data_IF_515641792997
#
_entry.id   IF_515641792997
#
_cell.length_a   1.000
_cell.length_b   1.000
_cell.length_c   1.000
_cell.angle_alpha   90.00
_cell.angle_beta   90.00
_cell.angle_gamma   90.00
#
_symmetry.space_group_name_H-M   'P 1'
#
loop_
_entity.id
_entity.type
_entity.pdbx_description
1 polymer ?
#
# COMPACT_ATOMS: atom_id res chain seq x y z
N UNK A 1 -15.48 -55.42 -1.17
CA UNK A 1 -15.09 -55.28 -2.52
C UNK A 1 -15.44 -53.61 -3.58
N UNK A 2 -15.46 -52.60 -2.44
CA UNK A 2 -15.49 -51.13 -2.96
C UNK A 2 -14.54 -49.92 -3.22
N UNK A 3 -13.24 -50.51 -3.98
CA UNK A 3 -12.16 -49.81 -2.74
C UNK A 3 -11.09 -49.16 -4.33
N UNK A 4 -12.05 -49.86 -5.83
CA UNK A 4 -11.08 -49.43 -6.90
C UNK A 4 -11.56 -48.52 -7.92
N UNK A 5 -12.84 -47.65 -7.55
CA UNK A 5 -13.33 -47.07 -8.39
C UNK A 5 -12.90 -45.14 -8.14
N UNK A 6 -12.22 -45.21 -7.23
CA UNK A 6 -11.88 -43.41 -6.97
C UNK A 6 -10.46 -43.26 -7.76
N UNK A 7 -9.79 -44.36 -7.93
CA UNK A 7 -8.51 -43.77 -8.62
C UNK A 7 -8.06 -43.76 -9.93
N UNK A 8 -9.56 -43.95 -10.93
CA UNK A 8 -9.49 -44.07 -12.38
C UNK A 8 -9.68 -42.92 -12.58
N UNK A 9 -10.43 -41.85 -12.12
CA UNK A 9 -10.98 -40.76 -12.30
C UNK A 9 -10.35 -39.25 -12.38
N UNK A 10 -9.63 -39.56 -11.60
CA UNK A 10 -7.91 -38.99 -11.40
C UNK A 10 -6.96 -38.55 -12.53
N UNK A 11 -6.85 -40.16 -13.02
CA UNK A 11 -5.77 -40.57 -13.56
C UNK A 11 -6.19 -39.80 -15.33
N UNK A 12 -7.48 -39.95 -15.59
CA UNK A 12 -8.04 -39.30 -16.84
C UNK A 12 -7.87 -37.92 -17.14
N UNK A 13 -7.89 -36.95 -16.20
CA UNK A 13 -7.96 -35.31 -15.75
C UNK A 13 -6.00 -35.49 -15.95
N UNK A 14 -5.35 -35.86 -15.52
CA UNK A 14 -3.78 -35.60 -15.70
C UNK A 14 -3.33 -35.87 -17.01
N UNK A 15 -4.20 -36.66 -17.53
CA UNK A 15 -3.11 -37.04 -18.63
C UNK A 15 -3.71 -36.53 -20.56
N UNK A 16 -4.42 -35.54 -20.08
CA UNK A 16 -4.70 -34.11 -21.28
C UNK A 16 -4.26 -33.18 -20.95
N UNK A 17 -2.70 -32.91 -21.43
CA UNK A 17 -1.92 -31.74 -22.06
C UNK A 17 -0.85 -31.37 -21.18
N UNK A 18 -0.08 -32.13 -21.11
CA UNK A 18 1.24 -32.27 -20.46
C UNK A 18 2.40 -31.60 -21.46
N UNK A 19 2.17 -30.65 -22.51
CA UNK A 19 3.21 -30.24 -22.84
C UNK A 19 3.63 -28.19 -22.40
N UNK A 20 4.35 -28.38 -21.40
CA UNK A 20 4.83 -27.15 -21.25
C UNK A 20 3.99 -26.05 -20.24
N UNK A 21 3.06 -26.70 -19.77
CA UNK A 21 2.89 -25.60 -18.39
C UNK A 21 3.62 -25.38 -17.58
N UNK A 22 3.55 -24.31 -16.93
CA UNK A 22 4.32 -23.49 -15.66
C UNK A 22 3.46 -24.47 -14.71
N UNK A 23 4.26 -24.99 -14.09
CA UNK A 23 3.15 -25.07 -12.74
C UNK A 23 3.91 -24.24 -11.46
N UNK A 24 2.69 -23.13 -11.20
CA UNK A 24 2.34 -22.46 -10.44
C UNK A 24 1.99 -22.94 -8.60
N UNK A 25 2.45 -22.36 -7.60
CA UNK A 25 2.09 -22.48 -6.49
C UNK A 25 1.67 -21.23 -5.66
N UNK A 26 0.64 -21.39 -4.76
CA UNK A 26 0.48 -20.10 -3.84
C UNK A 26 1.25 -19.88 -2.93
N UNK A 27 1.89 -20.66 -2.45
CA UNK A 27 3.09 -20.88 -1.60
C UNK A 27 3.89 -22.40 -1.40
N UNK A 28 4.83 -22.33 -0.19
CA UNK A 28 5.63 -23.37 -0.17
C UNK A 28 4.65 -24.93 0.56
N UNK A 29 4.11 -24.44 1.30
CA UNK A 29 3.01 -25.65 1.93
C UNK A 29 2.38 -26.60 0.84
N UNK A 30 1.75 -25.50 -0.35
CA UNK A 30 0.91 -26.33 -1.50
C UNK A 30 2.27 -26.83 -2.26
N UNK A 31 3.17 -26.44 -2.16
CA UNK A 31 4.77 -27.24 -3.27
C UNK A 31 4.81 -28.58 -2.43
N UNK A 32 5.20 -28.52 -1.01
CA UNK A 32 5.69 -29.53 -0.25
C UNK A 32 4.34 -30.36 0.30
N UNK A 33 3.56 -30.10 -0.09
CA UNK A 33 2.07 -30.65 0.03
C UNK A 33 2.26 -30.66 2.05
N UNK A 34 2.32 -29.98 2.61
CA UNK A 34 2.09 -30.16 4.35
C UNK A 34 0.97 -30.72 4.58
N UNK A 35 0.65 -31.25 6.07
CA UNK A 35 -0.15 -31.92 6.55
C UNK A 35 -1.33 -30.74 6.56
N UNK A 36 -0.37 -29.85 6.85
CA UNK A 36 -1.77 -28.43 7.12
C UNK A 36 -2.28 -27.58 5.37
N UNK A 37 -1.59 -28.41 4.82
CA UNK A 37 -2.48 -27.73 3.62
C UNK A 37 -3.16 -28.81 3.00
N UNK A 38 -2.92 -29.99 3.37
CA UNK A 38 -3.77 -31.31 3.34
C UNK A 38 -5.21 -30.94 3.83
N UNK A 39 -4.98 -30.84 5.22
CA UNK A 39 -6.13 -30.29 6.06
C UNK A 39 -7.15 -29.31 5.55
N UNK A 40 -6.46 -28.01 5.20
CA UNK A 40 -7.13 -26.82 5.08
C UNK A 40 -7.83 -27.14 3.41
N UNK A 41 -7.29 -28.26 2.35
CA UNK A 41 -7.75 -28.46 1.07
C UNK A 41 -9.43 -29.26 1.71
N UNK A 42 -9.24 -30.31 2.77
CA UNK A 42 -10.52 -30.94 3.09
C UNK A 42 -11.64 -30.16 3.71
N UNK A 43 -11.07 -28.71 4.49
CA UNK A 43 -12.07 -27.74 4.98
C UNK A 43 -12.40 -26.88 4.17
N UNK A 44 -12.07 -27.03 2.67
CA UNK A 44 -12.22 -25.29 1.75
C UNK A 44 -13.62 -25.46 1.59
N UNK A 45 -14.48 -26.71 1.49
CA UNK A 45 -16.05 -26.48 1.68
C UNK A 45 -16.69 -26.98 3.13
N UNK A 46 -17.46 -25.99 3.51
CA UNK A 46 -17.75 -26.08 4.97
C UNK A 46 -18.86 -27.60 5.25
N UNK A 47 -19.72 -27.94 4.14
CA UNK A 47 -20.46 -29.29 3.65
C UNK A 47 -20.11 -29.50 2.67
N UNK A 48 -20.04 -31.32 2.43
CA UNK A 48 -19.32 -32.28 1.42
C UNK A 48 -20.42 -32.01 0.37
N UNK A 49 -20.60 -32.08 -1.12
CA UNK A 49 -22.00 -31.72 -1.96
C UNK A 49 -22.08 -33.01 -1.59
N UNK A 50 -23.30 -33.37 -1.66
CA UNK A 50 -24.51 -34.24 -1.59
C UNK A 50 -23.68 -35.46 -2.66
N UNK A 51 -23.56 -36.50 -2.81
CA UNK A 51 -22.92 -37.62 -3.82
C UNK A 51 -23.99 -37.90 -5.02
N UNK A 52 -24.98 -36.87 -4.80
CA UNK A 52 -25.99 -37.15 -5.90
C UNK A 52 -25.86 -35.84 -7.44
N UNK A 53 -25.05 -35.21 -6.61
CA UNK A 53 -25.02 -33.44 -7.17
C UNK A 53 -23.75 -33.83 -8.27
N UNK A 54 -22.82 -34.79 -8.49
CA UNK A 54 -21.95 -35.27 -9.46
C UNK A 54 -22.24 -36.75 -10.27
N UNK A 55 -23.19 -37.57 -9.66
CA UNK A 55 -23.72 -38.88 -9.87
C UNK A 55 -24.62 -38.38 -11.07
N UNK A 56 -24.55 -37.46 -12.26
CA UNK A 56 -25.71 -37.44 -12.96
C UNK A 56 -26.15 -38.74 -13.45
N UNK A 57 -27.31 -39.69 -12.21
CA UNK A 57 -28.18 -40.78 -12.76
C UNK A 57 -29.90 -39.91 -13.35
N UNK A 58 -30.15 -40.17 -14.29
CA UNK A 58 -30.94 -39.52 -15.14
C UNK A 58 -32.32 -40.05 -14.73
N UNK A 59 -32.45 -39.74 -13.24
CA UNK A 59 -34.11 -38.88 -12.68
C UNK A 59 -33.70 -37.35 -12.99
N UNK A 60 -34.26 -36.86 -14.06
CA UNK A 60 -34.87 -36.26 -14.19
C UNK A 60 -35.52 -34.98 -13.30
N UNK A 61 -34.52 -33.60 -12.92
CA UNK A 61 -35.39 -33.04 -12.09
C UNK A 61 -36.70 -32.53 -12.80
N UNK A 62 -38.11 -33.09 -12.02
CA UNK A 62 -38.88 -32.29 -12.37
C UNK A 62 -39.52 -30.87 -12.38
N UNK A 63 -40.04 -30.64 -13.48
CA UNK A 63 -40.36 -29.10 -13.51
C UNK A 63 -41.07 -28.86 -12.06
N UNK A 64 -41.59 -29.22 -11.03
CA UNK A 64 -42.00 -29.15 -10.44
C UNK A 64 -40.86 -29.22 -9.14
N UNK A 65 -39.90 -30.04 -9.01
CA UNK A 65 -38.84 -29.65 -8.28
C UNK A 65 -37.69 -28.61 -8.45
N UNK A 66 -37.93 -28.14 -9.91
CA UNK A 66 -36.95 -27.41 -10.60
C UNK A 66 -37.83 -25.85 -9.66
N UNK A 67 -39.16 -26.13 -10.24
CA UNK A 67 -40.12 -24.61 -9.58
C UNK A 67 -39.70 -24.60 -8.05
N UNK A 68 -39.81 -25.32 -7.32
CA UNK A 68 -40.21 -25.39 -5.60
C UNK A 68 -38.33 -25.09 -5.24
N UNK A 69 -37.42 -25.32 -5.84
CA UNK A 69 -35.76 -24.89 -5.38
C UNK A 69 -35.71 -23.54 -6.22
N UNK A 70 -36.53 -23.05 -7.56
CA UNK A 70 -36.44 -21.73 -7.91
C UNK A 70 -36.43 -20.68 -6.75
N UNK A 71 -38.22 -21.12 -6.64
CA UNK A 71 -39.29 -20.75 -5.19
C UNK A 71 -38.75 -19.65 -3.82
N UNK A 72 -37.87 -21.38 -3.63
CA UNK A 72 -37.03 -21.40 -2.65
C UNK A 72 -36.21 -20.22 -2.55
N UNK A 73 -35.24 -20.28 -3.29
CA UNK A 73 -34.05 -19.46 -3.71
C UNK A 73 -34.69 -17.87 -4.00
N UNK A 74 -36.01 -17.86 -4.82
CA UNK A 74 -36.23 -16.30 -4.96
C UNK A 74 -37.03 -15.94 -3.76
N UNK A 75 -37.56 -17.11 -2.88
CA UNK A 75 -38.17 -16.34 -1.20
C UNK A 75 -37.19 -15.92 -0.46
N UNK A 76 -36.09 -16.86 -0.41
CA UNK A 76 -35.22 -16.94 0.36
C UNK A 76 -34.24 -15.67 -0.04
N UNK A 77 -33.56 -15.27 -1.65
CA UNK A 77 -33.37 -13.98 -1.96
C UNK A 77 -34.44 -12.71 -1.35
N UNK A 78 -35.43 -12.32 -1.38
CA UNK A 78 -36.41 -11.56 -0.89
C UNK A 78 -36.10 -11.32 0.37
N UNK A 79 -36.12 -12.41 1.11
CA UNK A 79 -35.94 -12.79 2.45
C UNK A 79 -35.07 -11.97 3.17
N UNK A 80 -33.55 -12.31 2.24
CA UNK A 80 -32.21 -11.73 2.62
C UNK A 80 -32.12 -10.03 2.30
N UNK A 81 -32.65 -9.82 1.33
CA UNK A 81 -33.37 -8.51 1.27
C UNK A 81 -34.11 -7.10 1.44
N UNK A 82 -34.40 -8.11 2.35
CA UNK A 82 -35.23 -7.47 3.41
C UNK A 82 -34.23 -7.06 5.21
N UNK A 83 -33.26 -7.89 5.14
CA UNK A 83 -32.19 -7.63 6.26
C UNK A 83 -31.93 -6.08 5.86
N UNK A 84 -32.39 -5.16 6.51
CA UNK A 84 -31.79 -4.06 6.94
C UNK A 84 -30.29 -3.65 7.06
N UNK A 85 -29.91 -3.46 5.77
CA UNK A 85 -28.58 -2.78 6.07
C UNK A 85 -28.34 -2.04 6.97
N UNK A 86 -27.16 -1.77 7.44
CA UNK A 86 -27.19 -0.33 8.70
C UNK A 86 -26.81 0.46 8.06
N UNK A 87 -27.92 1.32 8.03
CA UNK A 87 -28.58 2.41 7.59
C UNK A 87 -26.95 3.46 7.42
N UNK A 88 -26.25 3.05 6.64
CA UNK A 88 -25.12 4.21 6.47
C UNK A 88 -25.94 5.98 5.90
N UNK A 89 -25.75 6.51 6.73
CA UNK A 89 -26.40 8.11 6.92
C UNK A 89 -25.91 8.44 5.47
N UNK A 90 -26.52 8.03 4.53
CA UNK A 90 -26.00 8.86 3.21
C UNK A 90 -26.14 10.33 3.52
N UNK A 91 -25.35 11.63 3.97
CA UNK A 91 -25.26 12.62 4.24
C UNK A 91 -25.73 13.25 2.87
N UNK A 92 -26.66 13.73 2.03
CA UNK A 92 -26.95 14.09 0.83
C UNK A 92 -26.25 15.21 0.30
N UNK A 93 -25.40 15.63 -0.33
CA UNK A 93 -24.63 16.41 -0.67
C UNK A 93 -25.58 17.76 -1.82
N UNK A 94 -25.55 18.16 -0.41
CA UNK A 94 -26.41 19.55 -0.67
C UNK A 94 -26.08 20.98 -0.95
N UNK A 95 -24.94 20.65 -1.28
CA UNK A 95 -24.52 22.24 -2.58
C UNK A 95 -23.19 20.90 -3.28
N UNK A 96 -24.10 20.99 -4.73
CA UNK A 96 -22.98 20.49 -5.54
C UNK A 96 -21.59 21.34 -6.27
N UNK A 97 -20.66 21.19 -6.08
CA UNK A 97 -19.39 21.97 -6.85
C UNK A 97 -19.98 21.91 -8.17
N UNK A 98 -19.18 23.59 -9.06
CA UNK A 98 -19.73 23.48 -10.24
C UNK A 98 -19.38 22.34 -11.17
N UNK A 99 -18.55 21.71 -10.55
CA UNK A 99 -17.89 20.30 -11.52
C UNK A 99 -18.18 19.33 -11.03
N UNK A 100 -18.62 19.04 -9.99
CA UNK A 100 -19.22 17.86 -9.87
C UNK A 100 -20.91 17.25 -10.39
N UNK A 101 -20.20 15.93 -11.18
CA UNK A 101 -21.24 14.75 -11.67
C UNK A 101 -22.06 14.06 -11.43
N UNK A 102 -23.07 13.66 -11.43
CA UNK A 102 -23.47 12.35 -10.43
C UNK A 102 -23.13 11.12 -11.38
N UNK A 103 -22.09 10.14 -10.69
CA UNK A 103 -21.91 9.23 -11.62
C UNK A 103 -20.30 9.05 -12.32
N UNK A 104 -19.87 10.50 -12.38
CA UNK A 104 -18.92 11.21 -13.07
C UNK A 104 -17.40 11.34 -12.20
N UNK A 105 -16.41 10.58 -11.97
CA UNK A 105 -15.76 10.74 -10.93
C UNK A 105 -14.19 11.93 -11.33
N UNK A 106 -14.15 12.36 -10.66
CA UNK A 106 -13.01 13.98 -10.60
C UNK A 106 -11.82 13.84 -10.16
N UNK A 107 -11.08 14.53 -10.21
CA UNK A 107 -9.29 14.60 -9.23
C UNK A 107 -9.39 15.85 -8.79
N UNK A 108 -8.42 15.50 -8.00
CA UNK A 108 -7.35 16.46 -7.09
C UNK A 108 -6.00 16.18 -6.96
N UNK A 109 -5.48 17.22 -7.45
CA UNK A 109 -3.91 17.18 -6.74
C UNK A 109 -3.89 17.72 -5.35
N UNK A 110 -3.05 16.49 -4.84
CA UNK A 110 -2.47 16.73 -3.60
C UNK A 110 -1.05 16.63 -3.72
N UNK A 111 -0.42 16.04 -2.42
CA UNK A 111 0.73 15.80 -1.51
C UNK A 111 0.90 14.35 -1.00
N UNK A 112 1.38 13.49 -1.34
CA UNK A 112 1.44 12.06 -0.60
C UNK A 112 2.39 12.86 0.75
N UNK A 113 1.86 12.09 2.31
CA UNK A 113 1.90 12.37 3.45
C UNK A 113 2.42 11.28 3.88
N UNK A 114 2.83 9.99 3.36
CA UNK A 114 3.63 8.72 3.56
C UNK A 114 4.45 8.76 4.12
N UNK A 115 5.56 9.41 3.68
CA UNK A 115 6.99 9.99 3.83
C UNK A 115 7.93 10.96 3.51
N UNK A 116 8.83 11.61 3.95
CA UNK A 116 9.58 12.84 3.60
C UNK A 116 9.72 12.75 2.15
N UNK A 117 9.50 11.67 1.03
CA UNK A 117 9.66 12.10 -0.28
C UNK A 117 8.56 13.23 -0.93
N UNK A 118 7.61 13.05 -0.52
CA UNK A 118 6.43 13.95 -0.99
C UNK A 118 5.81 13.85 -2.42
N UNK A 119 5.84 12.80 -2.78
CA UNK A 119 5.46 12.34 -4.32
C UNK A 119 3.85 13.02 -4.20
N UNK A 120 3.53 13.31 -6.06
CA UNK A 120 3.07 14.23 -5.89
C UNK A 120 1.57 13.77 -6.35
N UNK A 121 0.45 13.67 -5.87
CA UNK A 121 -1.01 12.82 -5.81
C UNK A 121 -1.75 13.39 -6.71
N UNK A 122 -2.73 12.27 -7.34
CA UNK A 122 -3.86 12.83 -7.65
C UNK A 122 -4.88 11.74 -7.37
N UNK A 123 -5.69 12.17 -6.29
CA UNK A 123 -6.95 11.65 -5.67
C UNK A 123 -8.13 11.59 -6.66
N UNK A 124 -8.63 10.42 -6.78
CA UNK A 124 -9.52 10.18 -7.64
C UNK A 124 -11.10 10.44 -6.25
N UNK A 125 -12.24 10.91 -6.59
CA UNK A 125 -13.29 11.05 -5.86
C UNK A 125 -14.30 11.18 -6.72
N UNK A 126 -15.35 10.56 -5.78
CA UNK A 126 -16.88 10.19 -6.57
C UNK A 126 -17.92 10.85 -5.28
N UNK A 127 -18.66 11.41 -6.00
CA UNK A 127 -19.56 11.93 -4.66
C UNK A 127 -18.99 12.62 -3.44
N UNK A 128 -18.14 13.05 -3.43
CA UNK A 128 -17.36 13.39 -2.26
C UNK A 128 -16.54 12.95 -1.45
N UNK A 129 -16.30 11.74 -2.44
CA UNK A 129 -15.71 10.39 -1.69
C UNK A 129 -14.28 10.18 -2.54
N UNK A 130 -12.59 9.96 -2.15
CA UNK A 130 -11.65 9.60 -2.52
C UNK A 130 -12.14 8.18 -2.51
N UNK A 131 -12.05 7.01 -4.16
CA UNK A 131 -12.15 5.94 -4.06
C UNK A 131 -10.52 5.41 -4.79
N UNK A 132 -9.54 6.52 -5.22
CA UNK A 132 -8.16 5.67 -5.50
C UNK A 132 -7.27 7.24 -5.75
N UNK A 133 -6.09 6.50 -5.42
CA UNK A 133 -5.14 7.79 -5.49
C UNK A 133 -4.28 7.11 -6.56
N UNK A 134 -3.44 8.39 -7.73
CA UNK A 134 -2.65 7.58 -8.13
C UNK A 134 -1.65 9.03 -8.38
N UNK A 135 -0.63 8.86 -8.98
CA UNK A 135 0.74 9.44 -9.10
C UNK A 135 0.64 10.72 -9.77
N UNK A 136 0.61 11.71 -9.25
CA UNK A 136 0.59 13.33 -10.33
C UNK A 136 1.62 13.10 -11.56
N UNK A 137 1.51 13.22 -13.28
CA UNK A 137 2.24 12.83 -13.96
C UNK A 137 3.27 14.10 -13.90
N UNK A 138 2.43 15.72 -13.75
CA UNK A 138 3.07 16.77 -13.95
C UNK A 138 3.83 16.64 -12.66
N UNK A 139 4.11 16.30 -11.34
CA UNK A 139 4.97 16.35 -10.64
C UNK A 139 6.35 16.86 -11.03
N UNK A 140 7.13 17.13 -10.38
CA UNK A 140 8.52 17.23 -10.75
C UNK A 140 9.35 16.12 -10.10
N UNK A 141 9.47 15.71 -9.11
CA UNK A 141 10.24 14.71 -8.94
C UNK A 141 9.52 12.93 -8.92
N UNK A 142 7.93 13.57 -8.43
CA UNK A 142 7.82 11.75 -8.50
C UNK A 142 7.25 11.14 -10.30
N UNK A 143 7.07 12.50 -11.28
CA UNK A 143 6.67 12.40 -12.60
C UNK A 143 5.68 11.11 -12.63
N UNK A 144 4.40 11.09 -11.60
CA UNK A 144 3.60 9.69 -12.08
C UNK A 144 4.03 9.11 -11.39
N UNK A 145 4.94 8.50 -10.62
CA UNK A 145 5.25 7.54 -9.97
C UNK A 145 4.61 7.88 -8.60
N UNK A 146 3.97 6.55 -7.89
CA UNK A 146 3.75 6.01 -6.54
C UNK A 146 3.58 4.59 -5.92
N UNK A 147 4.24 4.31 -4.79
CA UNK A 147 4.60 3.24 -4.05
C UNK A 147 3.40 2.99 -3.65
N UNK A 148 3.66 1.50 -3.76
CA UNK A 148 2.10 0.73 -2.63
C UNK A 148 1.75 1.16 -1.81
N UNK A 149 2.28 1.96 -0.78
CA UNK A 149 2.09 2.62 0.74
C UNK A 149 0.90 3.72 0.33
N UNK A 150 1.58 4.81 -0.61
CA UNK A 150 0.55 6.03 -1.22
C UNK A 150 -0.56 5.48 -2.26
N UNK A 151 -0.27 4.18 -2.88
CA UNK A 151 -1.46 3.71 -3.54
C UNK A 151 -3.18 3.42 -1.92
N UNK A 152 -2.38 2.92 -1.12
CA UNK A 152 -2.92 1.99 -0.14
C UNK A 152 -3.45 3.75 0.78
N UNK A 153 -3.23 4.75 0.43
CA UNK A 153 -3.39 5.69 1.91
C UNK A 153 -5.59 5.95 1.45
N UNK A 154 -5.87 6.04 0.41
CA UNK A 154 -7.00 6.01 0.92
C UNK A 154 -8.06 4.79 1.51
N UNK A 155 -7.29 4.11 1.93
CA UNK A 155 -7.82 3.07 2.54
C UNK A 155 -7.88 3.73 4.27
N UNK A 156 -7.11 3.80 4.13
CA UNK A 156 -6.66 4.35 5.68
C UNK A 156 -8.25 5.89 6.36
N UNK A 157 -8.66 6.30 5.18
CA UNK A 157 -9.98 6.70 5.11
C UNK A 157 -10.90 6.64 5.39
N UNK A 158 -10.83 4.80 5.40
CA UNK A 158 -12.15 4.09 5.73
C UNK A 158 -12.00 3.39 6.40
N UNK A 159 -10.76 2.98 7.25
CA UNK A 159 -10.48 2.56 8.49
C UNK A 159 -11.28 2.98 9.64
N UNK A 160 -12.41 1.46 10.06
CA UNK A 160 -12.68 1.71 11.13
C UNK A 160 -12.29 1.90 12.85
N UNK A 161 -10.93 1.52 12.73
CA UNK A 161 -10.23 1.44 13.97
C UNK A 161 -9.48 3.28 14.00
N UNK A 162 -9.46 3.86 12.77
CA UNK A 162 -8.88 5.21 12.56
C UNK A 162 -9.55 6.17 13.84
N UNK A 163 -8.69 7.18 14.31
CA UNK A 163 -9.30 7.85 15.66
C UNK A 163 -10.21 8.84 14.80
N UNK A 164 -11.36 8.52 14.90
CA UNK A 164 -13.02 9.77 14.50
C UNK A 164 -12.68 10.97 14.94
N UNK A 165 -12.15 11.25 16.39
CA UNK A 165 -12.84 12.20 17.26
C UNK A 165 -11.55 12.03 17.97
N UNK A 166 -11.55 13.24 18.90
CA UNK A 166 -10.49 13.92 20.32
C UNK A 166 -10.45 13.12 21.25
N UNK A 167 -8.99 12.18 21.60
CA UNK A 167 -9.63 11.89 23.06
C UNK A 167 -8.77 12.67 24.40
N UNK A 168 -9.36 12.56 25.57
CA UNK A 168 -9.20 13.22 26.44
C UNK A 168 -8.75 11.74 27.69
N UNK A 169 -7.86 11.68 28.01
CA UNK A 169 -7.69 10.70 28.87
C UNK A 169 -8.17 8.88 28.07
N UNK A 170 -8.26 9.00 27.03
CA UNK A 170 -8.83 7.59 26.38
C UNK A 170 -10.06 7.82 26.10
N UNK A 171 -11.20 8.79 26.87
CA UNK A 171 -12.64 8.75 26.22
C UNK A 171 -12.94 10.21 25.20
N UNK A 172 -13.93 9.61 24.21
CA UNK A 172 -14.35 10.54 23.17
C UNK A 172 -13.83 11.84 24.14
N UNK A 173 -13.74 12.85 23.34
CA UNK A 173 -13.86 14.24 23.61
C UNK A 173 -14.21 15.67 22.69
N UNK A 174 -14.83 16.54 23.10
CA UNK A 174 -14.85 17.51 22.16
C UNK A 174 -13.75 18.25 21.77
N UNK A 175 -13.60 18.83 20.46
CA UNK A 175 -12.20 20.17 20.35
C UNK A 175 -12.40 21.35 21.35
N UNK A 176 -13.15 21.67 21.98
CA UNK A 176 -13.33 22.77 22.47
C UNK A 176 -12.37 22.36 23.67
N UNK A 177 -12.95 21.29 24.27
CA UNK A 177 -12.98 20.71 25.71
C UNK A 177 -11.06 20.57 25.74
N UNK A 178 -10.86 19.78 24.58
CA UNK A 178 -8.94 19.64 24.30
C UNK A 178 -8.44 20.53 24.29
N UNK A 179 -8.68 21.75 23.44
CA UNK A 179 -8.16 22.80 23.32
C UNK A 179 -7.97 23.63 24.35
N UNK A 180 -8.89 23.49 25.05
CA UNK A 180 -9.12 24.46 26.54
C UNK A 180 -8.48 24.30 27.58
N UNK A 181 -8.17 22.58 27.40
CA UNK A 181 -7.17 22.23 28.48
C UNK A 181 -5.90 22.05 27.60
N UNK A 182 -4.95 22.41 26.83
CA UNK A 182 -4.20 22.45 25.78
C UNK A 182 -3.72 23.62 26.00
N UNK A 183 -4.91 24.86 25.53
CA UNK A 183 -4.00 26.13 25.50
C UNK A 183 -4.35 26.95 27.43
N UNK A 184 -4.64 26.10 28.17
CA UNK A 184 -4.49 26.12 29.92
C UNK A 184 -2.89 25.96 29.99
N UNK A 185 -2.54 24.16 29.56
CA UNK A 185 -1.59 23.78 30.14
C UNK A 185 -0.22 24.68 29.31
N UNK A 186 -0.57 25.49 28.21
CA UNK A 186 0.61 25.90 27.53
C UNK A 186 0.59 27.31 28.04
N UNK A 187 -0.27 27.79 28.71
CA UNK A 187 -0.27 29.22 29.47
C UNK A 187 0.05 29.02 30.77
N UNK A 188 0.65 27.87 31.53
CA UNK A 188 1.02 27.81 33.15
C UNK A 188 2.36 26.88 32.49
N UNK A 189 2.81 26.45 31.70
CA UNK A 189 4.07 26.26 31.18
C UNK A 189 5.11 26.72 31.47
N UNK A 190 6.07 26.61 32.70
CA UNK A 190 7.19 27.72 32.94
C UNK A 190 9.07 26.46 32.48
N UNK A 191 8.66 25.40 31.88
CA UNK A 191 10.13 24.37 31.77
C UNK A 191 10.31 24.42 30.28
N UNK A 192 9.21 24.97 29.35
CA UNK A 192 9.51 25.50 28.29
C UNK A 192 8.78 23.98 27.58
N UNK A 193 8.50 24.49 25.69
CA UNK A 193 7.96 23.71 24.63
C UNK A 193 8.82 22.71 23.94
N UNK A 194 8.43 21.55 23.61
CA UNK A 194 9.03 21.08 22.45
C UNK A 194 8.40 20.28 21.79
N UNK A 195 8.67 20.74 20.29
CA UNK A 195 8.10 20.02 19.27
C UNK A 195 8.83 18.75 18.71
N UNK A 196 8.08 18.04 19.22
CA UNK A 196 8.86 16.62 18.25
C UNK A 196 8.35 16.24 17.21
N UNK A 197 9.46 15.83 15.87
CA UNK A 197 8.34 15.43 14.36
C UNK A 197 9.57 14.60 13.49
N UNK A 198 8.85 13.71 13.07
CA UNK A 198 10.01 13.35 11.38
C UNK A 198 10.61 14.96 10.88
N UNK A 199 11.36 14.45 10.33
CA UNK A 199 12.04 15.41 9.15
C UNK A 199 10.39 16.46 8.69
N UNK A 200 10.12 17.04 8.56
CA UNK A 200 9.62 18.13 7.68
C UNK A 200 10.16 18.91 6.44
N UNK A 201 9.78 18.51 5.32
CA UNK A 201 10.38 19.54 4.38
C UNK A 201 9.32 20.50 3.70
N UNK A 202 8.17 20.71 4.12
CA UNK A 202 7.12 22.13 4.48
C UNK A 202 8.00 23.12 4.79
N UNK A 203 7.84 24.42 4.06
CA UNK A 203 9.07 25.30 4.67
C UNK A 203 7.54 26.27 5.16
N UNK A 204 5.93 26.19 4.93
CA UNK A 204 5.22 26.48 5.60
C UNK A 204 4.60 25.98 7.14
N UNK A 205 5.08 24.46 6.92
CA UNK A 205 4.72 23.79 8.50
C UNK A 205 6.51 24.60 9.26
N UNK A 206 7.45 24.71 8.76
CA UNK A 206 8.49 24.94 9.74
C UNK A 206 8.55 26.22 9.86
N UNK A 207 8.07 27.27 9.15
CA UNK A 207 7.76 28.91 9.75
C UNK A 207 6.55 28.60 10.78
N UNK A 208 5.28 27.72 10.67
CA UNK A 208 4.36 27.63 11.74
C UNK A 208 5.09 26.91 13.20
N UNK A 209 6.06 26.37 13.24
CA UNK A 209 6.55 25.61 14.61
C UNK A 209 7.13 26.36 14.57
N UNK A 210 8.41 27.32 14.03
CA UNK A 210 8.91 28.28 14.36
C UNK A 210 8.22 29.71 15.58
N UNK A 211 7.24 30.02 14.67
CA UNK A 211 6.23 30.77 15.14
C UNK A 211 5.27 30.81 16.45
N UNK A 212 5.03 29.17 16.48
CA UNK A 212 4.79 28.44 17.76
C UNK A 212 5.64 28.60 18.88
N UNK A 213 6.53 27.71 18.69
CA UNK A 213 7.75 27.89 19.96
C UNK A 213 8.04 29.20 20.09
N UNK A 214 8.61 30.61 19.05
CA UNK A 214 8.76 31.70 19.44
C UNK A 214 8.27 32.42 20.71
N UNK A 215 7.10 31.99 20.77
CA UNK A 215 6.13 31.82 22.15
C UNK A 215 6.53 31.90 23.27
N UNK A 216 7.43 31.21 23.56
CA UNK A 216 7.82 30.19 24.77
C UNK A 216 8.86 30.38 24.65
N UNK A 217 9.83 30.13 25.85
CA UNK A 217 11.13 30.60 26.85
C UNK A 217 11.69 29.09 26.90
N UNK A 218 12.96 29.14 26.15
CA UNK A 218 13.56 27.33 26.53
C UNK A 218 12.23 26.45 25.69
N UNK A 219 11.99 26.85 24.75
CA UNK A 219 11.67 26.15 23.34
C UNK A 219 12.76 25.56 22.02
N UNK A 220 12.15 24.35 21.49
CA UNK A 220 13.02 24.16 20.32
C UNK A 220 11.71 22.76 19.78
N UNK A 221 12.69 22.88 17.99
CA UNK A 221 12.07 22.12 17.42
C UNK A 221 12.87 20.75 17.70
N UNK A 222 12.65 19.79 17.69
CA UNK A 222 13.26 18.05 17.83
C UNK A 222 12.87 17.45 16.50
N UNK A 223 14.05 16.96 15.91
CA UNK A 223 13.75 15.94 14.55
C UNK A 223 13.97 14.60 14.78
N UNK A 224 13.55 13.70 15.04
CA UNK A 224 13.90 12.74 15.06
C UNK A 224 13.34 11.38 14.08
N UNK A 225 13.91 10.62 12.97
CA UNK A 225 13.71 9.81 11.98
C UNK A 225 13.94 8.58 12.51
N UNK A 226 13.62 7.40 12.31
CA UNK A 226 13.64 6.12 12.45
C UNK A 226 14.28 5.58 11.77
N UNK A 227 14.10 6.09 10.26
CA UNK A 227 15.39 5.87 9.17
C UNK A 227 16.23 6.99 8.90
N UNK A 228 17.23 7.21 9.69
CA UNK A 228 17.91 8.98 9.72
C UNK A 228 19.22 8.70 8.43
N UNK A 229 19.00 9.46 7.84
CA UNK A 229 19.98 9.99 6.15
C UNK A 229 20.96 10.94 7.44
N UNK A 230 21.36 11.20 8.70
CA UNK A 230 22.37 11.75 8.74
C UNK A 230 24.29 11.59 8.50
N UNK A 231 24.40 10.06 8.14
CA UNK A 231 25.33 9.23 7.62
C UNK A 231 25.50 10.23 6.53
N UNK A 232 24.19 10.04 5.32
CA UNK A 232 24.46 10.69 3.96
C UNK A 232 25.01 11.98 4.20
N UNK A 233 24.06 13.06 5.57
CA UNK A 233 24.28 14.22 5.40
C UNK A 233 25.65 14.97 5.99
N UNK A 234 26.50 14.10 6.81
CA UNK A 234 27.88 13.87 7.04
C UNK A 234 28.88 13.58 5.85
N UNK A 235 28.14 12.56 5.46
CA UNK A 235 29.14 12.17 4.48
C UNK A 235 29.12 13.50 3.03
N UNK A 236 28.36 14.05 3.02
CA UNK A 236 28.35 14.94 1.56
C UNK A 236 29.14 16.41 2.69
N UNK A 237 28.35 16.47 3.56
CA UNK A 237 29.07 17.82 4.36
C UNK A 237 31.14 17.68 4.40
N UNK A 238 31.24 16.29 4.62
CA UNK A 238 32.65 16.05 4.90
C UNK A 238 33.42 16.32 3.12
N UNK A 239 32.71 15.70 2.27
CA UNK A 239 33.38 15.81 0.84
C UNK A 239 32.77 16.73 -0.18
N UNK A 240 32.08 17.71 -0.16
CA UNK A 240 31.53 18.81 -0.48
C UNK A 240 31.23 20.30 -0.11
N UNK A 241 31.78 20.01 1.29
CA UNK A 241 31.35 21.26 2.43
C UNK A 241 29.99 21.40 2.58
N UNK A 242 28.99 20.94 2.28
CA UNK A 242 27.56 21.10 2.27
C UNK A 242 26.98 20.18 2.83
N UNK A 243 25.92 20.01 3.74
CA UNK A 243 25.47 19.05 4.32
C UNK A 243 23.86 19.54 3.86
N UNK A 244 23.73 18.54 2.50
CA UNK A 244 22.31 18.06 2.38
C UNK A 244 22.53 17.03 1.41
N UNK A 245 20.88 16.62 1.14
CA UNK A 245 20.65 15.08 0.92
C UNK A 245 20.86 15.22 -0.64
N UNK A 246 21.59 14.52 -1.49
CA UNK A 246 21.99 14.57 -3.00
C UNK A 246 20.70 14.15 -3.61
N UNK A 247 20.82 14.83 -4.80
CA UNK A 247 19.74 14.35 -5.80
C UNK A 247 20.65 13.47 -6.91
N UNK A 248 20.18 11.94 -7.46
CA UNK A 248 20.75 10.76 -7.86
C UNK A 248 19.87 11.13 -9.48
N UNK A 249 20.80 11.35 -10.42
CA UNK A 249 20.28 11.37 -11.84
C UNK A 249 20.67 9.74 -12.19
N UNK A 250 19.92 8.92 -11.93
CA UNK A 250 19.67 7.16 -12.54
C UNK A 250 19.28 7.32 -13.66
N UNK A 251 18.84 8.48 -14.36
CA UNK A 251 18.09 8.62 -15.98
C UNK A 251 19.30 8.80 -16.94
N UNK A 252 20.62 9.14 -16.35
CA UNK A 252 21.73 9.52 -16.65
C UNK A 252 22.78 8.40 -16.81
N UNK A 253 23.07 7.62 -15.68
CA UNK A 253 23.96 6.73 -15.78
C UNK A 253 24.29 5.86 -16.21
N UNK A 254 24.98 5.29 -17.20
CA UNK A 254 25.19 4.08 -17.85
C UNK A 254 25.85 2.96 -16.73
N UNK A 255 26.29 3.31 -15.23
CA UNK A 255 26.98 2.31 -15.08
C UNK A 255 26.36 2.92 -13.20
N UNK A 256 25.94 1.82 -12.66
CA UNK A 256 25.64 2.06 -11.30
C UNK A 256 26.34 1.02 -10.27
N UNK A 257 27.34 1.99 -9.60
CA UNK A 257 27.78 1.15 -8.68
C UNK A 257 27.30 1.51 -7.27
N UNK A 258 26.37 0.40 -6.64
CA UNK A 258 25.96 0.99 -4.76
C UNK A 258 26.37 0.11 -4.16
N UNK A 259 26.68 0.45 -2.70
CA UNK A 259 27.44 -0.25 -1.73
C UNK A 259 26.47 0.06 -0.56
N UNK A 260 25.74 -1.21 -0.11
CA UNK A 260 24.65 -0.57 0.80
C UNK A 260 23.77 0.84 0.69
N UNK A 261 23.70 0.49 -0.39
CA UNK A 261 22.67 2.12 -0.54
C UNK A 261 21.31 1.71 -1.71
N UNK A 262 20.26 1.36 -1.06
CA UNK A 262 18.77 1.06 -1.16
C UNK A 262 17.82 2.22 -1.51
N UNK A 263 19.02 2.07 -3.14
CA UNK A 263 17.73 3.40 -3.80
C UNK A 263 16.19 3.46 -4.25
N UNK A 264 16.46 1.96 -4.42
CA UNK A 264 15.24 1.58 -4.86
C UNK A 264 13.76 1.72 -3.82
N UNK A 265 14.64 1.01 -2.57
CA UNK A 265 13.56 0.26 -1.64
C UNK A 265 13.25 1.58 -0.30
N UNK A 266 14.50 1.75 0.37
CA UNK A 266 13.93 2.84 1.60
C UNK A 266 15.00 4.21 1.82
N UNK A 267 15.59 4.72 0.28
CA UNK A 267 16.86 5.90 0.58
C UNK A 267 16.50 6.65 0.09
N UNK A 268 16.19 7.81 0.65
CA UNK A 268 15.52 9.26 0.27
C UNK A 268 14.54 9.53 -0.55
N UNK A 269 14.41 9.44 -1.80
CA UNK A 269 13.39 9.12 -2.66
C UNK A 269 13.16 8.07 -3.22
N UNK A 270 12.56 6.40 -3.38
CA UNK A 270 12.92 6.16 -3.80
C UNK A 270 12.14 5.72 -5.07
N UNK A 271 10.73 6.39 -5.14
CA UNK A 271 9.80 6.34 -5.80
C UNK A 271 10.76 7.49 -7.50
N UNK A 272 11.01 8.33 -6.95
CA UNK A 272 11.69 9.27 -8.11
C UNK A 272 13.24 8.41 -8.74
N UNK A 273 14.18 7.69 -8.11
CA UNK A 273 15.20 6.86 -8.23
C UNK A 273 14.60 5.56 -8.93
N UNK A 274 13.23 4.99 -8.66
CA UNK A 274 12.81 4.15 -9.65
C UNK A 274 12.53 4.99 -10.46
N UNK A 275 11.81 5.83 -11.18
CA UNK A 275 11.58 6.31 -12.17
C UNK A 275 12.49 6.68 -13.15
N UNK A 276 13.72 6.90 -13.01
CA UNK A 276 14.90 7.36 -12.90
C UNK A 276 15.60 6.21 -13.62
N UNK A 277 15.84 5.00 -12.82
CA UNK A 277 16.36 3.46 -12.88
C UNK A 277 15.44 2.84 -13.86
N UNK A 278 14.35 3.14 -14.02
CA UNK A 278 13.65 2.25 -14.70
C UNK A 278 13.61 2.80 -16.01
N UNK A 279 13.47 4.39 -16.31
CA UNK A 279 13.84 5.03 -18.00
C UNK A 279 15.19 4.45 -18.73
N UNK A 280 16.31 4.24 -17.64
CA UNK A 280 17.04 4.03 -18.26
C UNK A 280 17.47 2.57 -18.82
N UNK A 281 16.35 1.89 -18.51
CA UNK A 281 16.60 0.17 -18.34
C UNK A 281 15.01 -0.22 -19.10
N UNK A 282 14.10 0.85 -20.06
CA UNK A 282 13.29 0.48 -20.88
C UNK A 282 13.65 -0.04 -21.94
N UNK A 283 12.99 -1.38 -22.40
CA UNK A 283 13.49 -1.60 -23.92
C UNK A 283 12.83 -1.18 -24.86
N UNK A 284 13.00 0.62 -24.77
CA UNK A 284 12.19 0.83 -26.04
C UNK A 284 12.89 1.61 -27.21
N UNK A 285 12.25 1.44 -28.87
CA UNK A 285 13.78 1.71 -29.46
C UNK A 285 14.05 0.61 -30.58
N UNK A 286 15.04 0.90 -31.11
CA UNK A 286 15.50 -0.06 -32.25
C UNK A 286 16.67 -1.22 -31.61
N UNK A 287 17.77 -0.22 -30.58
CA UNK A 287 18.84 -0.90 -29.94
C UNK A 287 18.72 0.08 -28.53
N UNK A 288 17.98 -0.61 -27.52
CA UNK A 288 17.89 -0.15 -26.30
C UNK A 288 19.44 -0.30 -25.68
N UNK A 289 20.25 0.67 -25.03
CA UNK A 289 21.14 0.83 -24.19
C UNK A 289 20.69 0.66 -22.90
N UNK A 290 21.35 -0.50 -21.91
CA UNK A 290 20.80 -0.72 -20.37
C UNK A 290 21.68 0.09 -19.77
N UNK A 291 21.44 0.19 -18.62
CA UNK A 291 22.35 0.95 -17.55
C UNK A 291 22.95 -0.03 -17.04
N UNK A 292 23.85 -0.60 -16.64
CA UNK A 292 24.72 -2.12 -15.99
C UNK A 292 24.93 -0.81 -14.12
N UNK A 293 24.28 -2.35 -13.61
CA UNK A 293 24.02 -2.17 -12.20
C UNK A 293 25.06 -3.10 -11.41
N UNK A 294 25.55 -2.49 -10.41
CA UNK A 294 26.42 -3.71 -9.54
C UNK A 294 26.15 -3.00 -8.27
N UNK A 295 25.24 -4.29 -7.01
CA UNK A 295 25.10 -4.04 -5.89
C UNK A 295 26.12 -4.89 -5.07
N UNK A 296 26.69 -4.21 -4.23
CA UNK A 296 27.48 -4.53 -3.17
C UNK A 296 26.45 -4.45 -1.86
N UNK A 297 26.44 -6.07 -1.23
CA UNK A 297 25.19 -5.64 0.03
C UNK A 297 25.54 -6.82 0.69
N UNK A 298 25.41 -7.25 2.39
CA UNK A 298 25.16 -7.77 3.07
C UNK A 298 24.25 -8.58 3.24
N UNK A 299 22.78 -7.49 3.04
CA UNK A 299 21.60 -8.34 2.51
C UNK A 299 20.83 -8.08 1.36
N UNK A 300 20.32 -9.27 0.91
CA UNK A 300 19.13 -8.55 -0.28
C UNK A 300 18.12 -7.67 -0.03
N UNK A 301 18.62 -6.70 -0.23
CA UNK A 301 17.75 -5.21 -0.57
C UNK A 301 16.77 -5.56 -1.90
N UNK A 302 15.64 -4.32 -2.22
CA UNK A 302 14.58 -4.55 -3.31
C UNK A 302 15.89 -3.82 -4.79
N UNK A 303 16.93 -2.95 -4.18
CA UNK A 303 18.35 -2.73 -4.97
C UNK A 303 18.63 -3.50 -5.75
N UNK A 304 19.21 -4.69 -4.67
CA UNK A 304 20.37 -5.83 -5.26
C UNK A 304 19.11 -6.76 -5.78
N UNK A 305 18.21 -6.93 -5.57
CA UNK A 305 17.42 -8.17 -6.25
C UNK A 305 17.04 -7.62 -7.73
N UNK A 306 17.30 -6.27 -8.34
CA UNK A 306 17.05 -5.60 -9.49
C UNK A 306 18.60 -5.44 -10.01
N UNK A 307 19.55 -5.55 -9.53
CA UNK A 307 20.84 -5.21 -10.12
C UNK A 307 21.52 -6.44 -10.65
N UNK A 308 21.82 -6.30 -12.31
CA UNK A 308 22.45 -7.25 -12.68
C UNK A 308 23.24 -7.98 -12.33
N UNK A 309 24.24 -7.63 -11.14
CA UNK A 309 25.32 -7.87 -10.31
C UNK A 309 25.22 -7.79 -9.28
N UNK A 310 24.97 -8.78 -8.14
CA UNK A 310 24.90 -8.92 -7.09
C UNK A 310 26.25 -9.48 -6.08
N UNK A 311 26.47 -9.07 -5.53
CA UNK A 311 27.64 -9.59 -4.98
C UNK A 311 27.58 -9.36 -3.44
N UNK A 312 27.58 -10.33 -2.50
CA UNK A 312 27.07 -10.25 -1.05
C UNK A 312 28.71 -10.49 -0.52
N UNK A 313 28.47 -9.15 0.62
CA UNK A 313 29.57 -8.69 1.55
C UNK A 313 29.38 -8.18 2.71
N UNK A 314 30.39 -8.69 3.94
CA UNK A 314 30.03 -8.56 4.91
C UNK A 314 30.93 -6.83 5.11
N UNK A 315 30.21 -6.43 6.35
CA UNK A 315 30.58 -4.84 6.47
C UNK A 315 32.21 -4.71 6.78
N UNK A 316 32.76 -6.11 6.81
CA UNK A 316 34.17 -6.05 7.16
C UNK A 316 35.25 -6.04 5.53
N UNK A 317 34.48 -6.07 4.69
CA UNK A 317 34.80 -6.13 3.21
C UNK A 317 35.08 -4.94 2.52
#
# INVERSE_FOLDING_TARGET
MASDKRTSANSRIDDMGREDSKIYWKGIEERERTPIFESALEGEFAEPLPDDFMTGDRGGISRRSFLRAAGFSVAGSLLVSCSREPVEKAIPLLMQGENMMPGKAYWYASTCGGCQAGCGILTKNREGRPIKIEGNPEHPLSQGGLCAVGQAMVLGIYDSQRLGEPLANGTAADWATVDGAIGQQLAETQDGVYVLSGTITSSTTLAMIEKFLGRFDNSAHVVYDPVSYAAILEAHEGTHGRRALPHYGFDRADVIVGVEADFLGTWISPVEFTKGYTGRRALEGENPELSHHIQFEGRMSLTGSNADRRVRVTPAE
#
